data_IF_973159059746
#
_entry.id   IF_973159059746
#
_cell.length_a   1.000
_cell.length_b   1.000
_cell.length_c   1.000
_cell.angle_alpha   90.00
_cell.angle_beta   90.00
_cell.angle_gamma   90.00
#
_symmetry.space_group_name_H-M   'P 1'
#
loop_
_entity.id
_entity.type
_entity.pdbx_description
1 polymer ?
#
# COMPACT_ATOMS: atom_id res chain seq x y z
N UNK A 1 13.28 -90.72 21.31
CA UNK A 1 14.32 -90.94 20.50
C UNK A 1 15.26 -89.44 20.13
N UNK A 2 15.94 -88.89 20.21
CA UNK A 2 17.43 -88.15 19.67
C UNK A 2 17.13 -86.81 19.69
N UNK A 3 17.33 -85.81 20.89
CA UNK A 3 18.45 -85.45 21.05
C UNK A 3 19.34 -84.91 20.22
N UNK A 4 19.57 -83.28 19.94
CA UNK A 4 20.71 -82.39 19.69
C UNK A 4 20.84 -81.53 19.82
N UNK A 5 21.52 -80.66 20.99
CA UNK A 5 21.82 -79.27 21.42
C UNK A 5 22.72 -78.88 20.79
N UNK A 6 22.51 -77.95 20.14
CA UNK A 6 23.77 -77.07 19.31
C UNK A 6 23.59 -75.58 20.01
N UNK A 7 24.86 -75.48 20.69
CA UNK A 7 25.46 -74.19 21.59
C UNK A 7 25.72 -72.98 20.44
N UNK A 8 24.73 -71.99 20.54
CA UNK A 8 25.53 -71.15 19.91
C UNK A 8 26.28 -69.80 20.74
N UNK A 9 27.78 -69.23 20.70
CA UNK A 9 28.64 -68.41 21.30
C UNK A 9 27.43 -66.82 20.41
N UNK A 10 26.73 -65.94 21.20
CA UNK A 10 26.65 -64.53 20.96
C UNK A 10 27.93 -63.82 21.49
N UNK A 11 28.47 -63.10 20.08
CA UNK A 11 29.99 -62.81 20.74
C UNK A 11 28.90 -61.18 20.88
N UNK A 12 28.91 -60.31 21.92
CA UNK A 12 28.50 -59.19 21.90
C UNK A 12 29.79 -57.96 21.67
N UNK A 13 29.51 -57.53 20.87
CA UNK A 13 30.31 -56.20 19.74
C UNK A 13 29.49 -54.81 20.65
N UNK A 14 30.50 -54.59 21.58
CA UNK A 14 30.35 -52.73 22.21
C UNK A 14 30.18 -52.58 20.91
N UNK A 15 29.62 -51.64 20.63
CA UNK A 15 29.49 -50.43 19.83
C UNK A 15 29.47 -49.30 20.94
N UNK A 16 30.79 -48.55 20.71
CA UNK A 16 30.85 -47.31 21.76
C UNK A 16 30.95 -45.93 20.32
N UNK A 17 29.27 -45.76 20.44
CA UNK A 17 28.75 -44.65 19.37
C UNK A 17 29.74 -43.67 19.88
N UNK A 18 30.27 -42.68 19.32
CA UNK A 18 30.70 -41.49 19.40
C UNK A 18 30.01 -40.24 19.22
N UNK A 19 28.97 -40.12 19.66
CA UNK A 19 27.58 -39.26 19.51
C UNK A 19 28.92 -37.49 19.79
N UNK A 20 28.92 -37.15 18.53
CA UNK A 20 28.96 -35.84 18.20
C UNK A 20 27.99 -34.84 18.35
N UNK A 21 28.19 -34.44 19.97
CA UNK A 21 27.38 -33.29 20.32
C UNK A 21 27.55 -32.39 19.50
N UNK A 22 27.16 -31.95 18.41
CA UNK A 22 26.59 -30.05 17.63
C UNK A 22 26.27 -29.35 18.35
N UNK A 23 27.05 -28.43 19.12
CA UNK A 23 25.68 -27.56 19.67
C UNK A 23 25.66 -26.57 18.76
N UNK A 24 24.10 -26.80 18.69
CA UNK A 24 23.09 -26.21 17.61
C UNK A 24 23.12 -25.14 18.29
N UNK A 25 23.99 -23.76 17.89
CA UNK A 25 23.86 -22.88 17.94
C UNK A 25 22.69 -21.99 17.06
N UNK A 26 21.58 -22.22 17.31
CA UNK A 26 20.42 -21.51 17.11
C UNK A 26 20.74 -19.95 17.32
N UNK A 27 21.15 -19.56 16.21
CA UNK A 27 21.81 -17.77 16.83
C UNK A 27 20.53 -17.41 16.82
N UNK A 28 19.72 -17.19 17.30
CA UNK A 28 18.33 -16.41 17.48
C UNK A 28 18.74 -15.07 17.60
N UNK A 29 18.82 -14.15 16.48
CA UNK A 29 19.00 -12.61 16.53
C UNK A 29 18.35 -12.23 17.55
N UNK A 30 18.39 -11.51 18.92
CA UNK A 30 18.16 -10.63 19.18
C UNK A 30 16.72 -10.01 18.75
N UNK A 31 15.96 -10.02 19.47
CA UNK A 31 14.43 -9.40 18.64
C UNK A 31 15.23 -7.62 18.96
N UNK A 32 14.82 -7.28 17.48
CA UNK A 32 15.24 -5.64 17.09
C UNK A 32 14.29 -4.95 18.09
N UNK A 33 15.43 -4.13 18.73
CA UNK A 33 14.82 -3.26 20.06
C UNK A 33 13.64 -2.39 19.66
N UNK A 34 13.65 -2.00 18.31
CA UNK A 34 12.81 -0.73 18.29
C UNK A 34 11.32 -1.60 17.78
N UNK A 35 11.53 -2.81 17.61
CA UNK A 35 9.96 -3.71 18.00
C UNK A 35 9.60 -3.98 19.09
N UNK A 36 10.23 -3.57 19.99
CA UNK A 36 9.85 -3.58 21.44
C UNK A 36 8.25 -2.72 21.63
N UNK A 37 8.39 -1.72 21.27
CA UNK A 37 7.38 -0.66 20.82
C UNK A 37 6.47 -0.68 20.22
N UNK A 38 6.36 -1.31 19.15
CA UNK A 38 5.57 -2.09 17.95
C UNK A 38 4.93 -3.18 18.76
N UNK A 39 4.81 -4.21 19.57
CA UNK A 39 4.56 -5.16 20.05
C UNK A 39 3.53 -4.98 21.36
N UNK A 40 2.03 -4.87 21.49
CA UNK A 40 2.04 -5.00 22.42
C UNK A 40 0.95 -6.13 23.12
N UNK A 41 1.40 -6.32 24.18
CA UNK A 41 0.56 -7.46 24.67
C UNK A 41 1.19 -9.20 23.68
N UNK A 42 2.08 -9.37 23.15
CA UNK A 42 3.08 -10.13 22.31
C UNK A 42 2.40 -9.84 20.76
N UNK A 43 1.45 -9.14 20.17
CA UNK A 43 1.02 -9.22 19.16
C UNK A 43 0.77 -7.29 18.23
N UNK A 44 0.63 -7.13 17.19
CA UNK A 44 1.16 -5.98 16.67
C UNK A 44 -0.80 -5.27 15.97
N UNK A 45 -1.18 -4.21 16.46
CA UNK A 45 -1.94 -4.00 16.19
C UNK A 45 -2.30 -3.25 14.78
N UNK A 46 -2.76 -3.29 13.84
CA UNK A 46 -2.73 -3.02 12.26
C UNK A 46 -3.71 -1.85 12.12
N UNK A 47 -4.18 -0.52 12.22
CA UNK A 47 -5.61 0.04 11.58
C UNK A 47 -6.03 -0.18 10.29
N UNK A 48 -6.91 -0.63 9.46
CA UNK A 48 -7.42 -0.66 8.42
C UNK A 48 -8.64 -0.35 7.94
N UNK A 49 -8.88 0.88 7.15
CA UNK A 49 -9.72 1.70 7.11
C UNK A 49 -10.17 0.86 5.36
N UNK A 50 -11.88 0.22 5.47
CA UNK A 50 -12.36 -0.80 4.62
C UNK A 50 -13.20 0.48 3.97
N UNK A 51 -12.97 -0.06 2.35
CA UNK A 51 -13.33 1.08 1.57
C UNK A 51 -12.65 0.78 0.08
N UNK A 52 -11.88 0.04 -0.31
CA UNK A 52 -11.15 -0.02 -1.53
C UNK A 52 -9.99 -1.10 -1.97
N UNK A 53 -9.47 -1.70 -2.81
CA UNK A 53 -8.68 -2.53 -2.72
C UNK A 53 -7.47 -2.00 -2.55
N UNK A 54 -7.24 -0.74 -2.52
CA UNK A 54 -5.69 -0.03 -1.95
C UNK A 54 -5.45 -0.22 -0.63
N UNK A 55 -7.02 0.12 0.11
CA UNK A 55 -6.56 -0.17 1.63
C UNK A 55 -7.01 -1.86 1.96
N UNK A 56 -8.37 -2.06 1.99
CA UNK A 56 -9.32 -3.19 2.14
C UNK A 56 -10.70 -3.24 1.64
N UNK A 57 -10.47 -4.20 1.28
CA UNK A 57 -12.02 -4.90 0.68
C UNK A 57 -12.45 -5.92 1.56
N UNK A 58 -13.53 -5.85 2.16
CA UNK A 58 -14.24 -7.25 2.95
C UNK A 58 -15.29 -8.24 2.02
N UNK A 59 -15.47 -9.28 2.03
CA UNK A 59 -15.78 -10.12 1.87
C UNK A 59 -17.10 -10.22 2.10
N UNK A 60 -18.68 -9.83 1.80
CA UNK A 60 -19.63 -10.14 2.51
C UNK A 60 -20.03 -11.33 2.78
N UNK A 61 -19.54 -12.33 2.36
CA UNK A 61 -19.84 -13.39 2.76
C UNK A 61 -18.78 -14.11 3.63
N UNK A 62 -17.52 -14.23 3.74
CA UNK A 62 -16.42 -14.73 4.40
C UNK A 62 -16.19 -13.77 5.64
N UNK A 63 -16.03 -12.47 5.63
CA UNK A 63 -15.37 -11.06 6.29
C UNK A 63 -13.97 -11.28 6.43
N UNK A 64 -13.64 -11.80 5.32
CA UNK A 64 -11.95 -11.92 4.90
C UNK A 64 -11.63 -10.77 4.54
N UNK A 65 -10.80 -9.77 4.75
CA UNK A 65 -9.88 -8.54 4.60
C UNK A 65 -8.71 -8.88 3.53
N UNK A 66 -9.30 -8.41 1.86
CA UNK A 66 -8.34 -7.86 0.71
C UNK A 66 -7.67 -7.10 0.44
N UNK A 67 -6.66 -6.33 -0.03
CA UNK A 67 -6.00 -5.20 -0.30
C UNK A 67 -4.58 -4.99 0.15
N UNK A 68 -3.94 -4.03 -0.44
CA UNK A 68 -2.39 -3.89 -0.25
C UNK A 68 -2.05 -3.34 1.10
N UNK A 69 -2.69 -2.64 1.40
CA UNK A 69 -2.73 -2.41 3.18
C UNK A 69 -2.94 -3.44 4.18
N UNK A 70 -3.81 -4.58 3.78
CA UNK A 70 -3.92 -5.63 4.82
C UNK A 70 -3.14 -7.12 4.46
N UNK A 71 -1.91 -6.99 2.77
CA UNK A 71 -1.20 -7.61 2.69
C UNK A 71 0.02 -7.19 3.33
N UNK A 72 0.55 -5.87 3.17
CA UNK A 72 1.25 -5.64 4.23
C UNK A 72 1.19 -5.46 5.24
N UNK A 73 0.24 -5.60 5.96
CA UNK A 73 -0.22 -5.95 7.60
C UNK A 73 0.59 -6.95 8.22
N UNK A 74 0.08 -8.10 7.13
CA UNK A 74 0.50 -9.47 7.19
C UNK A 74 1.98 -9.83 6.65
N UNK A 75 2.75 -9.45 6.00
CA UNK A 75 3.99 -8.77 5.60
C UNK A 75 4.98 -8.34 6.68
N UNK A 76 3.62 -7.54 7.43
CA UNK A 76 4.69 -6.52 8.36
C UNK A 76 4.35 -7.24 9.76
N UNK A 77 3.82 -8.14 10.25
CA UNK A 77 3.55 -9.04 11.19
C UNK A 77 4.18 -10.21 11.43
N UNK A 78 4.44 -10.76 10.34
CA UNK A 78 5.15 -12.05 9.41
C UNK A 78 6.69 -11.49 10.16
N UNK A 79 7.46 -10.63 9.50
CA UNK A 79 8.40 -9.87 9.77
C UNK A 79 9.16 -9.59 10.90
N UNK A 80 8.23 -8.98 11.83
CA UNK A 80 8.36 -9.37 13.30
C UNK A 80 8.17 -10.64 14.24
N UNK A 81 7.02 -11.48 13.58
CA UNK A 81 7.35 -12.58 14.17
C UNK A 81 6.28 -12.72 15.62
N UNK A 82 5.07 -11.77 15.01
CA UNK A 82 4.44 -11.97 16.16
C UNK A 82 2.80 -12.12 15.27
N UNK A 83 1.73 -12.52 16.08
CA UNK A 83 0.45 -12.75 15.79
C UNK A 83 -0.06 -10.86 15.21
N UNK A 84 -0.90 -10.87 13.89
CA UNK A 84 -1.48 -9.66 13.72
C UNK A 84 -3.17 -9.49 14.37
N UNK A 85 -3.18 -8.57 14.64
CA UNK A 85 -4.40 -7.90 15.21
C UNK A 85 -5.09 -6.78 14.07
N UNK A 86 -6.44 -7.11 13.70
CA UNK A 86 -6.55 -5.92 12.65
C UNK A 86 -7.56 -5.26 12.98
N UNK A 87 -7.30 -3.99 13.41
CA UNK A 87 -8.36 -2.74 13.73
C UNK A 87 -9.05 -2.12 12.90
N UNK A 88 -10.60 -2.64 12.58
CA UNK A 88 -11.05 -2.24 11.21
C UNK A 88 -11.82 -1.05 11.68
N UNK A 89 -11.99 0.05 10.42
CA UNK A 89 -12.54 0.78 10.58
C UNK A 89 -13.38 1.43 9.35
N UNK A 90 -14.75 2.08 9.37
CA UNK A 90 -15.72 2.15 8.10
C UNK A 90 -15.17 2.56 6.91
N UNK A 91 -14.55 3.43 6.95
CA UNK A 91 -13.88 4.19 5.95
C UNK A 91 -12.32 4.22 6.22
N UNK A 92 -11.28 4.47 4.97
CA UNK A 92 -9.90 4.87 5.32
C UNK A 92 -9.77 6.31 6.50
N UNK A 93 -10.18 7.03 6.28
CA UNK A 93 -10.59 8.61 7.44
C UNK A 93 -10.12 8.94 8.70
N UNK A 94 -11.65 7.58 8.90
CA UNK A 94 -11.98 6.66 10.01
C UNK A 94 -10.91 6.32 10.94
N UNK A 95 -9.55 6.05 10.27
CA UNK A 95 -8.18 5.27 10.97
C UNK A 95 -7.60 6.17 12.04
N UNK A 96 -7.41 7.29 11.65
CA UNK A 96 -7.43 7.87 12.10
C UNK A 96 -7.70 8.63 13.27
N UNK A 97 -9.08 8.20 13.55
CA UNK A 97 -9.62 8.76 14.97
C UNK A 97 -8.73 7.99 16.04
N UNK A 98 -8.34 6.80 15.76
CA UNK A 98 -7.75 5.70 16.63
C UNK A 98 -6.18 6.09 16.89
N UNK A 99 -5.56 6.90 16.35
CA UNK A 99 -4.32 7.57 16.12
C UNK A 99 -3.79 7.87 17.96
N UNK A 100 -5.07 8.78 18.46
CA UNK A 100 -4.69 9.74 19.52
C UNK A 100 -5.10 8.77 20.52
N UNK A 101 -6.15 7.93 20.72
CA UNK A 101 -6.31 6.45 21.63
C UNK A 101 -5.27 5.53 21.39
N UNK A 102 -4.38 5.01 20.71
CA UNK A 102 -3.51 4.21 21.09
C UNK A 102 -4.11 3.14 20.28
N UNK A 103 -5.01 3.30 19.65
CA UNK A 103 -6.05 2.27 19.25
C UNK A 103 -5.22 1.04 17.97
N UNK A 104 -4.27 1.60 17.41
CA UNK A 104 -3.21 0.60 16.54
C UNK A 104 -2.31 1.24 16.67
N UNK A 105 -0.95 0.22 15.84
CA UNK A 105 0.55 0.61 15.78
C UNK A 105 1.08 1.12 14.61
N UNK A 106 0.76 0.72 13.76
CA UNK A 106 0.65 1.16 12.14
C UNK A 106 -0.21 1.19 11.57
N UNK A 107 -0.51 1.74 10.42
CA UNK A 107 -1.19 1.69 9.53
C UNK A 107 -0.70 2.18 8.02
N UNK A 108 -1.57 1.53 7.19
CA UNK A 108 -1.36 1.84 5.52
C UNK A 108 -2.10 2.49 4.99
N UNK A 109 -2.01 4.08 4.25
CA UNK A 109 -2.97 4.78 3.85
C UNK A 109 -1.94 6.01 3.31
N UNK A 110 -3.00 6.46 2.37
CA UNK A 110 -2.81 7.91 1.48
C UNK A 110 -2.33 8.89 2.31
N UNK A 111 -1.26 9.66 2.38
CA UNK A 111 -0.89 10.51 2.68
C UNK A 111 -1.44 11.67 2.23
N UNK A 112 -1.99 12.56 3.15
CA UNK A 112 -2.56 13.57 3.71
C UNK A 112 -2.09 15.01 4.41
N UNK A 113 -1.80 16.21 4.41
CA UNK A 113 -1.42 16.73 5.51
C UNK A 113 -1.88 16.66 7.30
N UNK A 114 -3.76 16.46 6.59
CA UNK A 114 -4.52 16.40 7.84
C UNK A 114 -3.77 15.36 9.08
N UNK A 115 -3.60 14.33 8.26
CA UNK A 115 -3.17 12.61 8.42
C UNK A 115 -1.75 13.07 9.66
N UNK A 116 -1.00 13.58 8.25
CA UNK A 116 0.53 13.81 9.18
C UNK A 116 0.53 14.73 10.85
N UNK A 117 -0.45 15.43 10.90
CA UNK A 117 -0.44 16.11 11.73
C UNK A 117 -0.85 15.18 12.90
N UNK A 118 -1.83 13.80 12.83
CA UNK A 118 -1.92 13.06 14.22
C UNK A 118 -1.04 12.07 14.18
N UNK A 119 -0.39 11.27 12.90
CA UNK A 119 0.76 10.59 12.82
C UNK A 119 1.84 11.17 12.16
N UNK A 120 3.11 10.28 12.52
CA UNK A 120 4.14 10.32 11.52
C UNK A 120 4.01 9.16 10.00
N UNK A 121 4.43 9.58 9.36
CA UNK A 121 4.72 8.74 7.77
C UNK A 121 6.23 8.16 7.57
N UNK A 122 6.03 7.32 7.10
CA UNK A 122 7.11 6.44 6.18
C UNK A 122 7.55 7.17 4.91
N UNK A 123 8.56 6.93 4.17
CA UNK A 123 8.62 7.15 2.62
C UNK A 123 7.51 6.29 2.17
N UNK A 124 6.99 6.99 1.10
CA UNK A 124 5.87 6.10 0.40
C UNK A 124 6.08 4.89 -0.57
N UNK A 125 5.45 3.99 -0.12
CA UNK A 125 5.69 2.72 -0.32
C UNK A 125 5.03 2.18 -2.05
N UNK A 126 3.80 3.06 -1.95
CA UNK A 126 3.35 2.93 -3.80
C UNK A 126 2.71 4.38 -4.07
N UNK A 127 2.36 4.90 -5.41
CA UNK A 127 2.29 6.19 -5.86
C UNK A 127 1.22 6.00 -6.71
N UNK A 128 0.03 7.02 -7.41
CA UNK A 128 -1.00 6.81 -8.80
C UNK A 128 -1.06 8.50 -8.91
N UNK A 129 -1.22 8.43 -10.22
CA UNK A 129 -0.96 9.67 -10.78
C UNK A 129 -2.24 10.40 -10.79
N UNK A 130 -2.58 11.93 -10.61
CA UNK A 130 -3.66 12.35 -11.50
C UNK A 130 -3.51 12.93 -12.46
N UNK A 131 -4.40 12.55 -13.45
CA UNK A 131 -4.38 12.77 -14.98
C UNK A 131 -5.65 12.90 -15.53
N UNK A 132 -5.72 13.31 -17.19
CA UNK A 132 -7.03 13.54 -17.87
C UNK A 132 -7.28 12.29 -18.97
N UNK A 133 -8.09 12.28 -18.94
CA UNK A 133 -8.68 11.26 -20.13
C UNK A 133 -9.47 12.52 -21.25
N UNK A 134 -8.66 12.05 -22.32
CA UNK A 134 -9.73 13.04 -23.60
C UNK A 134 -9.92 12.05 -24.78
N UNK A 135 -10.78 12.57 -25.49
CA UNK A 135 -11.99 11.82 -26.44
C UNK A 135 -10.79 11.43 -27.51
N UNK A 136 -11.22 10.58 -28.84
CA UNK A 136 -10.74 10.54 -29.81
C UNK A 136 -10.46 11.68 -30.81
N UNK A 137 -9.21 11.95 -31.43
CA UNK A 137 -8.53 12.97 -31.78
C UNK A 137 -8.53 13.81 -31.26
N UNK A 138 -8.56 14.21 -29.73
CA UNK A 138 -8.11 15.44 -29.43
C UNK A 138 -6.27 15.93 -29.51
N UNK A 139 -6.57 17.13 -29.93
CA UNK A 139 -5.34 17.36 -29.51
C UNK A 139 -4.36 17.74 -28.30
N UNK A 140 -4.99 18.01 -27.12
CA UNK A 140 -4.61 17.35 -26.23
C UNK A 140 -3.48 16.21 -25.79
N UNK A 141 -2.33 16.65 -25.67
CA UNK A 141 -1.33 15.78 -26.26
C UNK A 141 -0.99 15.26 -24.53
N UNK A 142 -0.18 16.25 -23.62
CA UNK A 142 0.14 16.90 -22.58
C UNK A 142 -0.48 17.18 -20.96
N UNK A 143 -0.80 17.00 -20.23
CA UNK A 143 -0.85 18.05 -19.25
C UNK A 143 -0.62 19.37 -18.98
N UNK A 144 -0.10 19.46 -19.51
CA UNK A 144 0.28 21.31 -19.75
C UNK A 144 -0.56 21.91 -21.11
N UNK A 145 -1.43 21.08 -21.47
CA UNK A 145 -1.75 21.43 -23.11
C UNK A 145 -2.89 22.01 -22.54
N UNK A 146 -3.26 21.61 -21.33
CA UNK A 146 -5.00 21.62 -20.63
C UNK A 146 -5.41 22.78 -20.16
N UNK A 147 -4.84 23.47 -19.70
CA UNK A 147 -4.81 24.68 -19.23
C UNK A 147 -4.50 25.95 -19.94
N UNK A 148 -5.76 26.17 -20.86
CA UNK A 148 -5.87 27.26 -21.88
C UNK A 148 -7.16 27.94 -22.24
N UNK A 149 -7.39 28.69 -22.44
CA UNK A 149 -8.65 29.60 -22.98
C UNK A 149 -9.52 28.78 -23.71
N UNK A 150 -10.80 28.65 -23.72
CA UNK A 150 -11.52 27.74 -23.98
C UNK A 150 -11.62 26.25 -23.76
N UNK A 151 -10.59 25.65 -23.10
CA UNK A 151 -11.01 24.20 -22.42
C UNK A 151 -11.47 24.11 -21.49
N UNK A 152 -12.29 23.00 -21.52
CA UNK A 152 -13.63 22.94 -20.36
C UNK A 152 -13.02 21.14 -19.72
N UNK A 153 -12.71 21.14 -18.77
CA UNK A 153 -12.75 19.80 -17.95
C UNK A 153 -13.50 19.93 -16.83
N UNK A 154 -13.85 18.30 -17.37
CA UNK A 154 -14.82 17.60 -15.98
C UNK A 154 -13.87 16.87 -14.89
N UNK A 155 -15.16 17.03 -13.59
CA UNK A 155 -14.15 16.25 -12.32
C UNK A 155 -15.28 16.13 -11.66
N UNK A 156 -15.04 15.17 -10.79
CA UNK A 156 -16.54 14.91 -9.99
C UNK A 156 -16.17 15.51 -8.56
N UNK A 157 -17.27 16.41 -8.54
CA UNK A 157 -17.56 17.45 -7.42
C UNK A 157 -17.18 17.18 -6.13
N UNK A 158 -16.39 17.99 -5.00
CA UNK A 158 -15.38 17.92 -3.97
C UNK A 158 -14.61 16.81 -3.91
N UNK A 159 -13.95 15.99 -4.83
CA UNK A 159 -13.21 15.03 -4.52
C UNK A 159 -11.54 15.60 -4.84
N UNK A 160 -10.96 14.48 -4.27
CA UNK A 160 -9.18 15.39 -4.45
C UNK A 160 -8.87 15.87 -5.48
N UNK A 161 -8.96 15.37 -7.02
CA UNK A 161 -8.96 16.18 -8.18
C UNK A 161 -9.49 17.21 -8.71
N UNK A 162 -11.20 17.48 -8.02
CA UNK A 162 -11.59 18.80 -7.99
C UNK A 162 -10.75 19.92 -6.84
N UNK A 163 -10.74 19.44 -6.04
CA UNK A 163 -9.88 20.21 -5.01
C UNK A 163 -8.67 20.93 -5.42
N UNK A 164 -7.62 19.99 -6.24
CA UNK A 164 -6.11 19.96 -6.63
C UNK A 164 -6.32 21.11 -7.92
N UNK A 165 -7.58 20.94 -9.05
CA UNK A 165 -7.59 21.65 -9.81
C UNK A 165 -8.21 23.25 -9.59
N UNK A 166 -8.84 23.11 -8.68
CA UNK A 166 -9.13 24.39 -8.21
C UNK A 166 -8.07 25.32 -7.53
N UNK A 167 -7.24 24.98 -7.07
CA UNK A 167 -6.08 25.60 -6.66
C UNK A 167 -4.50 25.98 -8.19
N UNK A 168 -5.38 25.23 -8.73
CA UNK A 168 -3.53 25.00 -9.89
C UNK A 168 -4.06 25.60 -11.65
N UNK A 169 -5.65 25.31 -11.93
CA UNK A 169 -5.77 26.20 -12.79
C UNK A 169 -6.19 27.32 -12.95
N UNK A 170 -5.49 27.94 -14.16
CA UNK A 170 -5.96 29.32 -14.29
C UNK A 170 -6.95 30.16 -15.37
N UNK A 171 -7.02 29.25 -16.61
CA UNK A 171 -7.29 29.55 -17.80
C UNK A 171 -8.37 28.67 -18.09
N UNK A 172 -8.15 27.24 -17.99
CA UNK A 172 -9.96 26.50 -18.08
C UNK A 172 -10.48 26.87 -17.20
N UNK A 173 -11.62 26.22 -17.59
CA UNK A 173 -12.96 25.83 -16.94
C UNK A 173 -12.87 24.43 -16.69
N UNK A 174 -13.17 24.64 -14.93
CA UNK A 174 -13.72 23.47 -14.40
C UNK A 174 -15.25 23.18 -14.28
N UNK A 175 -15.66 22.33 -14.47
CA UNK A 175 -16.89 21.92 -14.91
C UNK A 175 -16.99 20.18 -14.06
N UNK A 176 -18.03 20.92 -12.59
CA UNK A 176 -17.99 19.89 -11.34
C UNK A 176 -19.25 19.04 -11.98
N UNK A 177 -19.09 17.48 -12.05
CA UNK A 177 -20.34 17.01 -12.01
C UNK A 177 -20.43 15.94 -11.14
N UNK A 178 -22.15 15.77 -10.87
CA UNK A 178 -21.96 15.34 -9.41
C UNK A 178 -21.58 13.66 -9.07
N UNK A 179 -21.31 12.89 -10.07
CA UNK A 179 -20.46 11.47 -10.52
C UNK A 179 -19.30 11.47 -11.08
N UNK A 180 -18.67 10.57 -11.53
CA UNK A 180 -18.21 9.72 -12.42
C UNK A 180 -18.45 9.85 -13.69
N UNK A 181 -19.71 8.88 -13.34
CA UNK A 181 -20.51 8.95 -14.61
C UNK A 181 -20.85 9.64 -15.25
N UNK A 182 -21.42 11.02 -14.82
CA UNK A 182 -21.75 12.37 -14.77
C UNK A 182 -20.76 13.03 -16.19
N UNK A 183 -19.72 13.20 -15.05
CA UNK A 183 -18.45 13.84 -16.14
C UNK A 183 -17.94 12.83 -17.03
N UNK A 184 -17.46 11.92 -17.51
CA UNK A 184 -17.49 10.89 -18.15
C UNK A 184 -18.69 11.49 -19.45
N UNK A 185 -20.22 11.43 -19.22
CA UNK A 185 -21.21 11.79 -20.17
C UNK A 185 -20.93 13.23 -20.75
N UNK A 186 -20.54 14.41 -19.82
CA UNK A 186 -19.97 15.11 -20.74
C UNK A 186 -19.08 15.31 -21.45
N UNK A 187 -17.78 14.16 -21.29
CA UNK A 187 -16.62 14.00 -22.25
C UNK A 187 -17.52 13.61 -24.09
N UNK A 188 -17.99 12.60 -23.49
CA UNK A 188 -18.61 11.70 -24.41
C UNK A 188 -19.60 12.21 -25.43
N UNK A 189 -20.37 13.35 -25.22
CA UNK A 189 -20.84 14.08 -25.44
C UNK A 189 -20.44 15.66 -25.84
N UNK A 190 -19.18 15.46 -25.77
CA UNK A 190 -18.30 16.57 -26.44
C UNK A 190 -18.40 18.26 -25.58
N UNK A 191 -19.02 18.35 -24.60
CA UNK A 191 -19.30 19.28 -23.63
C UNK A 191 -18.16 19.54 -22.77
N UNK A 192 -17.30 18.43 -22.59
CA UNK A 192 -15.89 19.24 -22.30
C UNK A 192 -14.92 18.13 -23.39
N UNK A 193 -14.03 18.75 -23.13
CA UNK A 193 -12.11 18.58 -23.66
C UNK A 193 -11.22 17.31 -22.88
N UNK A 194 -11.65 17.19 -21.36
CA UNK A 194 -11.13 16.17 -20.92
C UNK A 194 -11.52 15.93 -19.62
N UNK A 195 -11.83 14.29 -19.15
CA UNK A 195 -12.31 14.34 -17.74
C UNK A 195 -11.01 14.05 -16.89
N UNK A 196 -10.91 14.84 -16.16
CA UNK A 196 -10.12 14.39 -14.91
C UNK A 196 -10.36 13.37 -13.42
N UNK A 197 -9.60 12.40 -13.30
CA UNK A 197 -9.50 12.05 -12.16
C UNK A 197 -7.92 11.04 -12.22
N UNK A 198 -7.85 9.98 -11.14
CA UNK A 198 -6.47 8.59 -10.58
C UNK A 198 -6.64 8.30 -11.66
N UNK A 199 -5.68 7.85 -12.43
CA UNK A 199 -5.13 6.95 -13.22
C UNK A 199 -5.70 5.85 -13.62
N UNK A 200 -5.78 5.12 -12.61
CA UNK A 200 -7.01 3.78 -12.72
C UNK A 200 -7.93 4.22 -12.50
N UNK A 201 -8.95 4.79 -12.73
CA UNK A 201 -10.18 5.03 -13.06
C UNK A 201 -9.91 5.59 -14.60
N UNK A 202 -9.18 6.17 -14.94
CA UNK A 202 -9.12 6.96 -16.04
C UNK A 202 -8.70 5.55 -17.10
N UNK A 203 -8.01 4.54 -16.74
CA UNK A 203 -7.51 3.82 -17.65
C UNK A 203 -8.71 2.71 -17.50
N UNK A 204 -9.50 2.20 -16.75
CA UNK A 204 -10.50 1.43 -16.67
C UNK A 204 -11.78 2.27 -17.52
N UNK A 205 -11.97 3.36 -17.50
CA UNK A 205 -12.63 3.97 -18.16
C UNK A 205 -12.11 4.46 -19.82
N UNK A 206 -11.13 4.67 -20.34
CA UNK A 206 -10.62 4.56 -21.44
C UNK A 206 -10.86 3.38 -22.20
N UNK A 207 -10.80 1.84 -21.23
CA UNK A 207 -11.33 0.56 -21.77
C UNK A 207 -12.74 0.78 -22.59
N UNK A 208 -13.41 1.34 -22.12
CA UNK A 208 -15.10 1.81 -22.49
C UNK A 208 -15.21 2.80 -23.52
N UNK A 209 -14.21 3.62 -23.77
CA UNK A 209 -14.63 4.43 -24.52
C UNK A 209 -13.35 4.61 -25.97
N UNK A 210 -13.78 3.91 -27.12
CA UNK A 210 -12.98 3.66 -27.80
C UNK A 210 -12.51 4.96 -28.90
N UNK A 211 -11.35 4.70 -28.63
CA UNK A 211 -10.13 5.75 -29.38
C UNK A 211 -9.84 6.75 -28.16
N UNK A 212 -10.26 6.90 -27.21
CA UNK A 212 -9.94 7.54 -25.67
C UNK A 212 -9.10 7.15 -25.73
N UNK A 213 -7.55 8.51 -25.15
CA UNK A 213 -6.62 8.01 -24.87
C UNK A 213 -6.06 9.06 -23.46
N UNK A 214 -6.13 8.32 -22.26
CA UNK A 214 -5.40 8.80 -20.93
C UNK A 214 -3.71 9.47 -21.14
N UNK A 215 -3.34 10.76 -20.62
CA UNK A 215 -2.51 11.20 -21.05
C UNK A 215 -1.33 10.51 -20.14
N UNK A 216 0.12 10.56 -20.73
CA UNK A 216 1.43 9.53 -19.87
C UNK A 216 1.43 10.49 -18.59
N UNK A 217 1.51 11.60 -18.44
CA UNK A 217 1.95 12.35 -17.34
C UNK A 217 0.90 12.79 -16.53
N UNK A 218 1.19 13.42 -15.66
CA UNK A 218 0.41 13.52 -14.34
C UNK A 218 0.48 14.81 -14.02
N UNK A 219 -0.73 15.70 -13.58
CA UNK A 219 -0.60 16.56 -13.05
C UNK A 219 -0.16 17.16 -11.61
N UNK A 220 -0.65 15.98 -11.03
CA UNK A 220 -0.40 15.59 -9.34
C UNK A 220 0.01 14.17 -9.54
N UNK A 221 0.16 13.79 -7.78
CA UNK A 221 0.20 12.41 -7.52
C UNK A 221 -0.56 12.08 -6.00
N UNK A 222 -0.66 10.89 -5.55
CA UNK A 222 -1.03 11.13 -4.31
C UNK A 222 -0.07 9.51 -4.35
N UNK A 223 0.17 9.48 -3.03
CA UNK A 223 1.56 8.63 -2.18
C UNK A 223 0.85 7.72 -1.23
N UNK A 224 0.96 6.49 -1.02
CA UNK A 224 0.55 6.09 0.18
C UNK A 224 1.56 5.59 1.06
N UNK A 225 1.89 5.53 2.40
CA UNK A 225 3.17 5.34 3.16
C UNK A 225 2.20 4.32 4.24
N UNK A 226 2.97 4.17 5.10
CA UNK A 226 2.65 3.55 6.23
C UNK A 226 2.94 4.59 7.65
N UNK A 227 1.99 4.62 8.23
CA UNK A 227 1.95 5.75 9.14
C UNK A 227 2.08 5.11 11.01
N UNK A 228 2.95 5.60 12.00
CA UNK A 228 2.94 5.34 13.22
C UNK A 228 2.46 6.42 14.37
N UNK A 229 1.74 6.03 15.05
CA UNK A 229 1.15 7.33 16.17
C UNK A 229 2.58 8.48 16.28
N UNK A 230 2.47 9.48 17.01
CA UNK A 230 3.31 10.28 17.38
C UNK A 230 4.39 9.96 17.70
N UNK A 231 5.50 10.30 18.05
CA UNK A 231 6.72 10.38 19.36
C UNK A 231 7.28 8.98 19.62
N UNK A 232 6.94 8.03 18.58
CA UNK A 232 7.53 6.69 18.29
C UNK A 232 8.42 6.62 16.95
N UNK A 233 10.26 7.23 17.50
CA UNK A 233 10.90 7.41 16.33
C UNK A 233 11.58 6.00 16.12
N UNK A 234 11.64 4.89 17.31
CA UNK A 234 12.20 3.69 16.72
C UNK A 234 11.34 3.09 16.18
N UNK A 235 9.56 2.93 16.18
CA UNK A 235 8.76 2.08 15.64
C UNK A 235 8.96 3.23 13.97
N UNK A 236 8.73 4.27 13.59
CA UNK A 236 9.09 4.84 12.16
C UNK A 236 10.25 4.22 11.54
N UNK A 237 11.45 4.43 12.19
CA UNK A 237 12.97 3.67 12.02
C UNK A 237 12.05 2.31 11.28
N UNK A 238 11.98 1.71 11.59
CA UNK A 238 11.64 0.18 11.51
C UNK A 238 10.15 -0.19 10.70
N UNK A 239 9.38 0.57 10.98
CA UNK A 239 8.34 0.53 9.90
C UNK A 239 8.93 0.75 8.77
N UNK A 240 10.05 2.33 8.34
CA UNK A 240 10.36 2.87 7.26
C UNK A 240 11.23 1.69 6.63
N UNK A 241 12.51 1.05 7.34
CA UNK A 241 12.97 -0.14 7.20
C UNK A 241 12.21 -1.20 5.93
N UNK A 242 11.10 -1.83 6.67
CA UNK A 242 10.28 -2.92 6.64
C UNK A 242 9.45 -2.11 5.30
N UNK A 243 9.11 -1.08 4.72
CA UNK A 243 8.57 -0.06 3.96
C UNK A 243 9.77 -0.36 2.42
N UNK A 244 10.70 0.07 2.70
CA UNK A 244 12.12 -0.22 1.66
C UNK A 244 11.81 -1.14 1.31
N UNK A 245 12.65 -1.90 2.63
CA UNK A 245 12.67 -3.45 1.57
C UNK A 245 11.50 -4.16 1.38
N UNK A 246 10.20 -4.43 1.37
CA UNK A 246 8.90 -4.55 0.52
C UNK A 246 9.33 -3.73 -0.79
N UNK A 247 9.66 -2.94 -1.12
CA UNK A 247 9.71 -2.05 -2.25
C UNK A 247 10.88 -2.60 -3.19
N UNK A 248 12.07 -2.55 -2.71
CA UNK A 248 13.18 -3.49 -2.87
C UNK A 248 12.83 -4.68 -3.27
N UNK A 249 12.32 -5.41 -2.65
CA UNK A 249 11.59 -7.03 -3.05
C UNK A 249 10.94 -7.21 -3.67
N UNK A 250 10.27 -6.57 -4.38
CA UNK A 250 9.62 -6.27 -5.37
C UNK A 250 8.06 -6.95 -4.46
N UNK A 251 8.07 -6.77 -2.88
CA UNK A 251 6.66 -7.94 -2.63
C UNK A 251 5.21 -6.60 -2.74
N UNK A 252 5.58 -4.79 -2.68
CA UNK A 252 4.84 -3.99 -3.53
C UNK A 252 4.34 -4.55 -4.39
N UNK A 253 5.31 -4.75 -5.53
CA UNK A 253 4.98 -4.81 -7.02
C UNK A 253 3.94 -5.72 -6.92
N UNK A 254 4.41 -7.28 -6.29
CA UNK A 254 3.27 -8.07 -5.88
C UNK A 254 1.64 -8.27 -5.84
N UNK A 255 1.38 -7.31 -5.04
CA UNK A 255 0.24 -6.68 -3.74
C UNK A 255 -0.46 -6.19 -4.68
N UNK A 256 0.29 -4.66 -5.55
CA UNK A 256 -0.37 -4.17 -6.47
C UNK A 256 -1.15 -4.97 -7.49
N UNK A 257 -0.02 -5.93 -8.10
CA UNK A 257 -0.80 -6.48 -9.34
C UNK A 257 -1.72 -7.59 -8.89
N UNK A 258 -1.95 -8.54 -7.54
CA UNK A 258 -2.52 -9.40 -7.25
C UNK A 258 -3.92 -8.91 -7.06
N UNK A 259 -4.41 -7.23 -6.54
CA UNK A 259 -5.37 -6.77 -6.49
C UNK A 259 -5.88 -5.94 -7.69
N UNK A 260 -4.65 -5.98 -9.07
CA UNK A 260 -5.45 -5.04 -10.39
C UNK A 260 -5.28 -3.99 -10.28
N UNK A 261 -4.64 -3.29 -9.36
CA UNK A 261 -4.58 -1.89 -8.94
C UNK A 261 -3.85 -1.15 -10.55
N UNK A 262 -4.18 -1.38 -11.62
CA UNK A 262 -3.89 -0.66 -12.41
C UNK A 262 -3.81 0.98 -12.59
N UNK A 263 -2.66 1.40 -12.99
CA UNK A 263 -2.19 2.79 -12.85
C UNK A 263 -1.48 3.36 -11.66
N UNK A 264 -1.16 2.50 -10.30
CA UNK A 264 -0.80 2.77 -9.03
C UNK A 264 0.97 1.95 -9.08
N UNK A 265 2.06 2.61 -9.29
CA UNK A 265 3.17 1.93 -8.86
C UNK A 265 3.80 1.62 -7.85
N UNK A 266 5.07 1.00 -7.75
CA UNK A 266 5.64 1.23 -6.62
C UNK A 266 6.04 2.62 -6.53
N UNK A 267 6.86 3.08 -5.10
CA UNK A 267 7.09 4.62 -5.44
C UNK A 267 8.77 4.67 -5.41
N UNK A 268 9.46 5.31 -6.10
CA UNK A 268 10.41 5.02 -5.95
C UNK A 268 11.41 5.44 -4.21
N UNK A 269 12.73 4.78 -4.62
CA UNK A 269 13.55 4.67 -3.01
C UNK A 269 13.40 5.53 -2.11
N UNK A 270 13.48 6.10 -0.91
CA UNK A 270 13.66 7.24 -0.22
C UNK A 270 14.63 7.71 -0.56
N UNK A 271 14.93 9.35 -0.90
CA UNK A 271 16.32 10.02 -1.08
C UNK A 271 17.12 9.48 -0.16
N UNK A 272 18.26 9.00 0.10
CA UNK A 272 19.20 8.99 1.48
C UNK A 272 19.23 10.35 1.58
N UNK A 273 18.65 10.41 3.10
CA UNK A 273 19.51 11.80 4.13
C UNK A 273 20.73 12.09 3.72
N UNK A 274 21.71 12.84 3.32
CA UNK A 274 23.05 13.10 3.72
C UNK A 274 23.08 12.57 5.45
N UNK A 275 23.76 12.16 5.40
CA UNK A 275 24.33 12.01 6.88
C UNK A 275 24.78 13.03 7.15
N UNK A 276 24.10 14.04 7.86
CA UNK A 276 25.47 15.09 8.38
C UNK A 276 26.37 14.90 8.97
N UNK A 277 27.54 15.14 8.18
CA UNK A 277 28.81 15.10 9.23
C UNK A 277 29.00 16.07 10.04
N UNK A 278 28.97 15.91 11.02
CA UNK A 278 29.63 16.65 12.24
C UNK A 278 31.78 15.91 12.21
#
# INVERSE_FOLDING_TARGET
MNARAALWLVAATVFVGFGSLYPSHVWGQAPDPRVADLVQAGKIRIGVGVGNHASAIKNPTTGELRGVATDLAHALAARIGVPLQIVEYPRPGAVFDGARTGAWDATFLVIDPDRTVAADATPAYMASDFTYLVPAGSSIRQTGDVDRPGIRISVSRGDAVDLRLSRMLRRAELVRADSQASGVALLRSGQVNAYAAPRSSLLALSAQLPGSRVLDDGFASIAWAAFVPKNHAARLAFVSEFVENAKASGLVRQFIERENLHGIKVAPPAKATPSGGQ
#
